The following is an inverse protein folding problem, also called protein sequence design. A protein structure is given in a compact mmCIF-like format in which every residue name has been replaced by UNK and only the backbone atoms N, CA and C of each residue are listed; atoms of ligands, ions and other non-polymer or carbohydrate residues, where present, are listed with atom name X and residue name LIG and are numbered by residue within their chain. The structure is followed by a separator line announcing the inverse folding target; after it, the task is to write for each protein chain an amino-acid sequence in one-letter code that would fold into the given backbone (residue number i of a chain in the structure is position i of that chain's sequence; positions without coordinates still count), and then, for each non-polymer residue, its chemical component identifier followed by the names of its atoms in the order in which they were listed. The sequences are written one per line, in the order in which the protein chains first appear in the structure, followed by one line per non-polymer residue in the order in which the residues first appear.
data_IF_262695578013
#
_entry.id   IF_262695578013
#
_cell.length_a   1.000
_cell.length_b   1.000
_cell.length_c   1.000
_cell.angle_alpha   90.00
_cell.angle_beta   90.00
_cell.angle_gamma   90.00
#
_symmetry.space_group_name_H-M   'P 1'
#
loop_
_entity.id
_entity.type
_entity.pdbx_description
1 polymer ?
#
# COMPACT_ATOMS: atom_id res chain seq x y z
N UNK A 1 37.41 -16.79 25.57
CA UNK A 1 37.10 -15.47 25.88
C UNK A 1 35.70 -15.60 25.28
N UNK A 2 34.53 -15.98 25.90
CA UNK A 2 32.87 -16.02 25.87
C UNK A 2 32.37 -14.62 26.27
N UNK A 3 31.69 -14.65 25.06
CA UNK A 3 30.63 -13.30 25.13
C UNK A 3 29.21 -13.53 24.67
N UNK A 4 28.72 -13.87 25.93
CA UNK A 4 27.03 -13.50 25.85
C UNK A 4 26.42 -12.52 25.72
N UNK A 5 25.37 -12.21 25.00
CA UNK A 5 24.51 -11.01 25.47
C UNK A 5 23.19 -11.71 25.66
N UNK A 6 22.53 -11.51 27.16
CA UNK A 6 21.41 -11.44 27.48
C UNK A 6 20.50 -10.23 26.95
N UNK A 7 19.51 -10.67 26.39
CA UNK A 7 18.58 -9.42 25.85
C UNK A 7 17.37 -10.13 26.67
N UNK A 8 16.56 -9.46 27.56
CA UNK A 8 15.48 -9.65 28.11
C UNK A 8 14.31 -9.08 27.64
N UNK A 9 13.22 -9.55 26.46
CA UNK A 9 12.21 -9.25 25.86
C UNK A 9 11.17 -8.96 26.91
N UNK A 10 10.46 -7.93 27.08
CA UNK A 10 9.12 -7.25 27.86
C UNK A 10 8.21 -7.45 27.31
N UNK A 11 7.21 -8.87 27.68
CA UNK A 11 6.07 -8.77 26.98
C UNK A 11 5.25 -8.10 27.82
N UNK A 12 4.79 -6.77 26.60
CA UNK A 12 3.55 -6.21 26.91
C UNK A 12 2.35 -7.06 26.10
N UNK A 13 1.79 -7.57 27.20
CA UNK A 13 0.10 -8.20 26.97
C UNK A 13 -1.09 -7.11 27.12
N UNK A 14 -1.48 -6.90 25.42
CA UNK A 14 -2.82 -6.43 25.41
C UNK A 14 -4.23 -7.38 25.09
N UNK A 15 -4.84 -7.51 26.30
CA UNK A 15 -6.29 -8.45 26.17
C UNK A 15 -7.57 -7.25 26.37
N UNK A 16 -8.10 -6.83 25.15
CA UNK A 16 -9.28 -6.84 24.63
C UNK A 16 -10.08 -7.56 24.67
N UNK A 17 -11.00 -8.02 25.80
CA UNK A 17 -12.14 -8.89 25.42
C UNK A 17 -13.61 -8.29 25.54
N UNK A 18 -13.82 -8.25 24.12
CA UNK A 18 -15.74 -7.34 24.00
C UNK A 18 -16.29 -9.26 23.94
N UNK A 19 -17.03 -9.53 25.23
CA UNK A 19 -18.09 -10.33 25.33
C UNK A 19 -19.69 -9.81 24.82
N UNK A 20 -20.14 -10.13 23.87
CA UNK A 20 -21.40 -9.93 24.04
C UNK A 20 -22.24 -10.68 24.90
N UNK A 21 -23.53 -10.32 25.46
CA UNK A 21 -24.54 -10.90 26.28
C UNK A 21 -25.67 -11.04 25.47
N UNK A 22 -26.18 -12.34 25.24
CA UNK A 22 -27.69 -12.30 24.97
C UNK A 22 -28.15 -12.32 26.19
N UNK A 23 -30.04 -11.88 25.71
CA UNK A 23 -30.99 -12.05 26.87
C UNK A 23 -31.92 -11.94 25.76
N UNK A 24 -32.74 -12.78 26.40
CA UNK A 24 -34.02 -13.84 25.59
C UNK A 24 -34.76 -12.38 25.91
N UNK A 25 -36.26 -12.90 25.26
CA UNK A 25 -37.76 -12.69 25.85
C UNK A 25 -38.48 -11.80 26.07
N UNK A 26 -39.53 -11.54 25.47
CA UNK A 26 -41.15 -11.65 25.37
C UNK A 26 -41.80 -10.77 24.26
N UNK A 27 -43.00 -10.92 23.80
CA UNK A 27 -43.67 -10.14 23.85
C UNK A 27 -44.60 -9.22 24.48
N UNK A 28 -45.28 -8.31 23.80
CA UNK A 28 -46.49 -7.67 24.11
C UNK A 28 -46.84 -7.01 23.01
N UNK A 29 -48.18 -6.95 22.31
CA UNK A 29 -49.01 -6.50 21.26
C UNK A 29 -49.75 -5.26 21.88
N UNK A 30 -48.97 -3.66 21.34
CA UNK A 30 -49.98 -2.76 21.44
C UNK A 30 -49.69 -1.99 20.37
N UNK A 31 -51.12 -1.59 18.89
CA UNK A 31 -51.26 -0.96 18.27
C UNK A 31 -51.30 0.50 19.02
N UNK A 32 -50.34 1.14 18.47
CA UNK A 32 -50.57 2.53 18.21
C UNK A 32 -50.55 3.40 16.78
N UNK A 33 -51.13 3.97 16.09
CA UNK A 33 -50.95 4.70 14.94
C UNK A 33 -50.18 6.05 15.36
N UNK A 34 -49.02 6.16 14.70
CA UNK A 34 -48.50 7.17 14.53
C UNK A 34 -47.54 7.47 13.24
N UNK A 35 -48.43 8.82 12.27
CA UNK A 35 -47.78 8.54 11.19
C UNK A 35 -46.35 9.41 11.70
N UNK A 36 -45.35 9.14 11.19
CA UNK A 36 -43.90 9.84 11.20
C UNK A 36 -43.15 9.90 9.77
N UNK A 37 -42.82 10.60 9.33
CA UNK A 37 -42.55 10.96 8.21
C UNK A 37 -41.09 10.56 7.93
N UNK A 38 -40.73 9.94 6.91
CA UNK A 38 -39.64 9.04 6.93
C UNK A 38 -38.60 10.17 6.60
N UNK A 39 -37.76 10.79 7.22
CA UNK A 39 -36.78 11.41 6.65
C UNK A 39 -35.81 10.30 6.46
N UNK A 40 -35.74 9.37 5.55
CA UNK A 40 -34.42 8.84 5.17
C UNK A 40 -33.58 9.36 5.10
N UNK A 41 -32.60 9.65 5.43
CA UNK A 41 -30.80 9.84 5.09
C UNK A 41 -30.42 8.86 4.84
N UNK A 42 -30.45 9.05 3.30
CA UNK A 42 -30.11 7.72 2.46
C UNK A 42 -28.35 8.51 2.78
N UNK A 43 -27.66 7.47 3.72
CA UNK A 43 -26.36 7.93 3.72
C UNK A 43 -25.15 7.41 2.08
N UNK A 44 -25.68 7.95 1.21
CA UNK A 44 -25.15 7.64 -0.20
C UNK A 44 -23.70 7.31 0.03
N UNK A 45 -23.35 6.51 -0.11
CA UNK A 45 -22.04 5.55 0.27
C UNK A 45 -21.17 5.93 -0.67
N UNK A 46 -20.42 7.02 -0.31
CA UNK A 46 -19.86 7.88 -1.75
C UNK A 46 -18.65 6.49 -2.55
N UNK A 47 -19.40 5.67 -3.43
CA UNK A 47 -17.96 4.93 -4.12
C UNK A 47 -17.02 6.25 -4.41
N UNK A 48 -15.92 5.75 -3.46
CA UNK A 48 -14.79 6.77 -4.01
C UNK A 48 -14.02 6.29 -5.24
N UNK A 49 -14.30 6.51 -6.50
CA UNK A 49 -13.69 6.22 -7.96
C UNK A 49 -12.32 6.26 -7.17
N UNK A 50 -11.77 5.03 -8.23
CA UNK A 50 -10.35 4.62 -7.87
C UNK A 50 -9.45 5.89 -9.01
N UNK A 51 -8.87 6.47 -8.32
CA UNK A 51 -7.62 7.31 -9.44
C UNK A 51 -7.53 6.66 -10.39
N UNK A 52 -7.22 5.65 -10.46
CA UNK A 52 -6.60 4.63 -11.63
C UNK A 52 -7.76 4.71 -12.97
N UNK A 53 -9.32 4.96 -12.39
CA UNK A 53 -10.48 5.19 -13.25
C UNK A 53 -10.47 6.32 -14.02
N UNK A 54 -9.95 7.39 -13.50
CA UNK A 54 -9.54 8.99 -14.30
C UNK A 54 -8.74 8.86 -14.67
N UNK A 55 -8.74 9.10 -16.53
CA UNK A 55 -7.54 9.06 -17.10
C UNK A 55 -6.72 10.62 -17.12
N UNK A 56 -7.27 11.68 -15.94
CA UNK A 56 -6.57 12.41 -16.00
C UNK A 56 -5.27 12.54 -14.86
N UNK A 57 -5.87 11.87 -14.12
CA UNK A 57 -4.87 11.57 -12.73
C UNK A 57 -3.54 10.65 -12.88
N UNK A 58 -2.63 11.32 -13.27
CA UNK A 58 -1.25 10.76 -13.28
C UNK A 58 -0.90 9.97 -11.74
N UNK A 59 0.09 8.86 -11.99
CA UNK A 59 0.48 8.21 -11.41
C UNK A 59 1.72 8.57 -10.75
N UNK A 60 1.85 8.37 -9.71
CA UNK A 60 3.38 8.68 -8.87
C UNK A 60 4.38 8.47 -10.13
N UNK A 61 4.49 7.61 -10.51
CA UNK A 61 5.53 7.28 -11.58
C UNK A 61 5.68 7.92 -13.07
N UNK A 62 4.34 8.27 -12.98
CA UNK A 62 4.24 8.99 -14.57
C UNK A 62 4.81 10.28 -14.47
N UNK A 63 4.92 10.93 -12.98
CA UNK A 63 5.37 11.99 -12.69
C UNK A 63 7.11 11.82 -11.85
N UNK A 64 7.86 11.09 -12.58
CA UNK A 64 9.33 10.73 -12.53
C UNK A 64 9.84 11.83 -13.58
N UNK A 65 10.73 12.51 -13.18
CA UNK A 65 11.91 12.56 -14.21
C UNK A 65 12.39 12.25 -15.28
N UNK A 66 12.74 12.18 -16.50
CA UNK A 66 12.85 11.43 -17.88
C UNK A 66 14.00 10.10 -17.28
N UNK A 67 15.54 10.71 -16.19
CA UNK A 67 16.62 10.15 -16.21
C UNK A 67 16.52 9.47 -15.03
N UNK A 68 14.82 9.01 -14.04
CA UNK A 68 14.43 7.89 -13.36
C UNK A 68 13.29 7.53 -13.86
N UNK A 69 13.06 7.34 -15.13
CA UNK A 69 11.87 6.73 -15.59
C UNK A 69 11.70 5.11 -16.60
N UNK A 70 13.15 4.80 -16.01
CA UNK A 70 13.75 3.24 -16.53
C UNK A 70 13.60 2.15 -15.69
N UNK A 71 12.94 2.21 -14.08
CA UNK A 71 12.73 1.27 -13.95
C UNK A 71 11.92 -0.47 -14.57
N UNK A 72 13.16 -1.54 -14.02
CA UNK A 72 12.08 -2.56 -14.42
C UNK A 72 10.69 -2.56 -13.75
N UNK A 73 10.60 -2.44 -12.52
CA UNK A 73 9.82 -2.82 -12.04
C UNK A 73 8.32 -1.41 -12.12
N UNK A 74 8.67 -0.32 -12.10
CA UNK A 74 7.66 1.02 -12.25
C UNK A 74 7.97 1.91 -13.89
N UNK A 75 9.06 1.95 -13.97
CA UNK A 75 9.62 2.78 -15.26
C UNK A 75 8.38 2.67 -16.07
N UNK A 76 7.91 4.06 -16.17
CA UNK A 76 7.27 4.24 -18.06
C UNK A 76 7.82 4.38 -19.09
N UNK A 77 9.71 4.89 -19.25
CA UNK A 77 10.15 4.64 -20.00
C UNK A 77 10.98 2.86 -20.46
N UNK A 78 10.57 1.81 -19.31
CA UNK A 78 11.02 0.94 -19.81
C UNK A 78 10.22 -0.03 -20.48
N UNK A 79 10.04 -0.26 -21.91
CA UNK A 79 9.01 -1.40 -22.40
C UNK A 79 9.00 -2.90 -21.91
N UNK A 80 10.34 -2.99 -21.34
CA UNK A 80 9.91 -4.56 -20.82
C UNK A 80 9.68 -5.09 -19.39
N UNK A 81 9.34 -3.56 -19.04
CA UNK A 81 8.88 -3.48 -17.40
C UNK A 81 7.67 -3.62 -16.47
N UNK A 82 6.90 -4.07 -15.72
CA UNK A 82 6.09 -3.90 -15.07
C UNK A 82 5.23 -2.90 -14.98
N UNK A 83 5.62 -2.07 -15.38
CA UNK A 83 4.93 -0.61 -15.08
C UNK A 83 3.79 -0.33 -14.04
N UNK A 84 4.31 -0.96 -13.11
CA UNK A 84 3.67 -0.55 -11.79
C UNK A 84 3.40 0.78 -11.67
N UNK A 85 1.80 1.29 -11.21
CA UNK A 85 1.32 2.30 -11.09
C UNK A 85 0.60 2.50 -9.56
N UNK A 86 1.20 3.71 -9.07
CA UNK A 86 1.06 3.91 -7.70
C UNK A 86 0.57 5.25 -7.53
N UNK A 87 -0.61 5.30 -6.45
CA UNK A 87 -1.39 6.67 -6.60
C UNK A 87 -1.63 6.67 -4.84
N UNK A 88 -2.28 7.88 -4.71
CA UNK A 88 -2.90 8.58 -3.58
C UNK A 88 -3.43 8.50 -3.36
N UNK A 89 -4.34 7.68 -2.24
CA UNK A 89 -5.25 7.40 -1.96
C UNK A 89 -5.47 7.77 -0.35
N UNK A 90 -6.27 8.48 -0.18
CA UNK A 90 -6.74 8.43 1.36
C UNK A 90 -5.91 8.42 2.52
N UNK A 91 -4.78 9.01 2.35
CA UNK A 91 -3.66 9.00 3.76
C UNK A 91 -2.50 7.86 3.02
N UNK A 92 -3.02 7.02 2.67
CA UNK A 92 -1.70 5.78 2.15
C UNK A 92 -1.38 5.73 0.81
N UNK A 93 -0.62 5.11 -0.12
CA UNK A 93 -0.77 4.78 -1.43
C UNK A 93 -0.92 3.30 -1.78
N UNK A 94 -1.63 3.86 -2.75
CA UNK A 94 -2.31 2.28 -3.85
C UNK A 94 -1.98 1.93 -5.04
N UNK A 95 -1.34 1.01 -5.51
CA UNK A 95 -1.27 0.05 -6.43
C UNK A 95 -2.03 -1.11 -6.75
N UNK A 96 -2.55 -1.59 -8.49
CA UNK A 96 -2.81 -2.87 -8.41
C UNK A 96 -2.24 -3.55 -9.36
N UNK A 97 -2.02 -4.69 -9.69
CA UNK A 97 -1.18 -5.01 -10.61
C UNK A 97 -1.79 -6.32 -11.01
N UNK A 98 -2.29 -6.89 -12.22
CA UNK A 98 -2.96 -8.91 -12.42
C UNK A 98 -1.23 -9.47 -12.65
N UNK A 99 -0.93 -10.17 -12.46
CA UNK A 99 0.04 -11.31 -12.96
C UNK A 99 -0.48 -12.33 -13.73
N UNK A 100 0.30 -12.07 -15.43
CA UNK A 100 0.04 -12.73 -16.08
C UNK A 100 0.85 -14.06 -16.17
N UNK A 101 1.17 -15.39 -16.78
CA UNK A 101 1.33 -16.43 -16.80
C UNK A 101 2.99 -16.81 -16.65
N UNK A 102 3.90 -15.45 -17.10
CA UNK A 102 5.00 -15.20 -16.73
C UNK A 102 5.77 -15.20 -15.77
N UNK A 103 4.79 -15.17 -15.17
CA UNK A 103 4.76 -14.99 -13.09
C UNK A 103 4.63 -16.24 -12.58
N UNK A 104 4.33 -17.35 -13.45
CA UNK A 104 4.26 -18.31 -12.71
C UNK A 104 5.40 -18.61 -11.63
N UNK A 105 5.19 -19.35 -10.32
CA UNK A 105 6.19 -19.48 -9.43
C UNK A 105 6.29 -21.26 -9.61
N UNK A 106 7.01 -21.65 -8.23
CA UNK A 106 7.26 -23.18 -8.40
C UNK A 106 5.72 -24.09 -8.41
N UNK A 107 4.66 -23.49 -7.92
CA UNK A 107 3.06 -23.79 -8.34
C UNK A 107 2.22 -23.03 -9.73
N UNK A 108 1.88 -23.69 -10.62
CA UNK A 108 1.27 -23.57 -11.65
C UNK A 108 0.09 -22.25 -11.14
N UNK A 109 -0.17 -22.31 -10.54
CA UNK A 109 -1.78 -21.43 -9.39
C UNK A 109 -0.68 -20.61 -8.85
N UNK A 110 0.11 -20.15 -8.79
CA UNK A 110 0.80 -19.48 -7.63
C UNK A 110 1.66 -18.34 -8.28
N UNK A 111 1.67 -16.69 -7.67
CA UNK A 111 2.62 -16.07 -8.50
C UNK A 111 3.87 -16.39 -7.99
N UNK A 112 4.98 -16.26 -8.67
CA UNK A 112 6.67 -15.91 -7.93
C UNK A 112 7.26 -14.83 -7.12
N UNK A 113 7.79 -15.34 -5.59
CA UNK A 113 8.06 -14.34 -4.90
C UNK A 113 9.32 -13.42 -5.27
N UNK A 114 10.01 -13.31 -6.14
CA UNK A 114 10.41 -12.19 -6.86
C UNK A 114 9.83 -10.81 -7.42
N UNK A 115 8.61 -11.41 -7.98
CA UNK A 115 7.54 -10.29 -8.39
C UNK A 115 6.90 -9.69 -7.19
N UNK A 116 6.55 -10.38 -6.42
CA UNK A 116 5.61 -10.10 -5.20
C UNK A 116 6.67 -8.64 -4.75
N UNK A 117 8.11 -9.29 -4.12
CA UNK A 117 9.36 -8.18 -3.77
C UNK A 117 9.58 -7.25 -4.69
N UNK A 118 9.66 -7.41 -6.04
CA UNK A 118 9.78 -6.15 -6.63
C UNK A 118 8.36 -5.15 -6.79
N UNK A 119 7.48 -5.57 -6.36
CA UNK A 119 5.91 -5.01 -6.59
C UNK A 119 6.14 -4.08 -5.26
N UNK A 120 6.73 -4.59 -4.14
CA UNK A 120 6.74 -3.85 -3.08
C UNK A 120 8.03 -3.51 -3.03
N UNK A 121 8.79 -3.09 -3.69
CA UNK A 121 9.97 -2.43 -3.55
C UNK A 121 9.68 -0.90 -4.30
N UNK A 122 9.23 -1.19 -5.53
CA UNK A 122 8.59 -0.40 -6.32
C UNK A 122 7.38 0.76 -6.01
N UNK A 123 6.58 0.22 -5.33
CA UNK A 123 5.54 0.60 -4.32
C UNK A 123 6.07 1.58 -3.36
N UNK A 124 7.13 0.90 -2.83
CA UNK A 124 7.56 1.57 -1.44
C UNK A 124 8.34 2.92 -1.43
N UNK A 125 9.45 2.73 -2.83
CA UNK A 125 9.61 4.07 -3.10
C UNK A 125 8.71 4.89 -3.85
N UNK A 126 8.03 4.50 -4.31
CA UNK A 126 6.85 5.71 -4.54
C UNK A 126 6.03 5.80 -3.33
N UNK A 127 5.70 5.51 -2.40
CA UNK A 127 5.19 5.83 -1.26
C UNK A 127 5.82 6.52 -0.71
N UNK A 128 7.33 6.70 -0.02
CA UNK A 128 8.49 7.74 0.34
C UNK A 128 8.32 8.66 -0.50
N UNK A 129 8.46 8.84 -2.03
CA UNK A 129 8.75 9.85 -2.88
C UNK A 129 7.24 11.07 -2.67
N UNK A 130 6.04 10.20 -2.91
CA UNK A 130 5.00 11.04 -2.59
C UNK A 130 4.62 11.41 -1.24
N UNK A 131 4.99 10.43 -0.05
CA UNK A 131 4.41 11.44 1.09
C UNK A 131 5.66 12.60 1.54
N UNK A 132 6.99 12.19 1.09
CA UNK A 132 7.98 13.57 0.82
C UNK A 132 7.31 14.32 0.82
N UNK A 133 7.04 14.62 -0.63
CA UNK A 133 6.26 15.46 -1.50
C UNK A 133 5.61 16.33 -0.87
N UNK A 134 4.54 15.57 -0.38
CA UNK A 134 3.25 16.56 0.95
C UNK A 134 3.77 17.00 1.78
N UNK A 135 4.72 16.07 2.42
CA UNK A 135 5.03 16.61 3.75
C UNK A 135 6.07 18.23 3.96
N UNK A 136 6.86 18.34 2.54
CA UNK A 136 7.40 19.87 2.15
C UNK A 136 6.08 20.69 1.75
N UNK A 137 5.06 20.50 1.34
CA UNK A 137 4.02 21.25 0.99
C UNK A 137 3.83 21.44 -0.37
N UNK A 138 4.60 20.05 -1.37
CA UNK A 138 4.80 20.03 -2.72
C UNK A 138 3.53 19.46 -3.22
N UNK A 139 2.34 19.38 -4.35
CA UNK A 139 1.90 18.95 -4.98
C UNK A 139 2.52 17.54 -5.57
N UNK A 140 1.60 16.44 -5.64
CA UNK A 140 2.16 15.70 -6.50
C UNK A 140 1.90 15.57 -8.25
N UNK A 141 3.42 15.82 -9.01
CA UNK A 141 3.34 16.69 -10.36
C UNK A 141 4.51 16.21 -10.77
N UNK A 142 4.81 16.88 -11.50
CA UNK A 142 6.37 16.91 -12.56
C UNK A 142 7.11 16.77 -11.87
N UNK A 143 7.88 15.66 -11.90
CA UNK A 143 9.40 15.87 -11.15
C UNK A 143 9.48 15.80 -9.61
N UNK A 144 8.26 15.40 -8.95
CA UNK A 144 7.46 15.24 -7.90
C UNK A 144 8.55 16.17 -7.11
N UNK A 145 9.10 17.26 -6.94
CA UNK A 145 9.21 18.61 -6.72
C UNK A 145 10.78 18.56 -6.64
N UNK A 146 11.86 17.35 -7.77
CA UNK A 146 12.97 16.86 -7.85
C UNK A 146 13.42 15.60 -6.50
N UNK A 147 12.58 15.15 -6.15
CA UNK A 147 12.56 13.99 -5.18
C UNK A 147 12.05 12.99 -5.64
N UNK A 148 13.90 11.75 -4.85
CA UNK A 148 14.09 10.55 -5.95
C UNK A 148 14.25 9.59 -4.53
N UNK A 149 13.79 8.81 -4.15
CA UNK A 149 14.48 7.80 -3.24
C UNK A 149 14.17 6.29 -4.06
N UNK A 150 15.50 5.73 -3.07
CA UNK A 150 16.38 4.75 -3.44
C UNK A 150 15.92 3.35 -2.29
N UNK A 151 15.77 2.10 -2.59
CA UNK A 151 15.58 1.16 -2.20
C UNK A 151 16.94 0.67 -0.98
N UNK A 152 17.15 1.08 0.06
CA UNK A 152 18.57 0.64 0.90
C UNK A 152 18.45 -1.07 1.39
N UNK A 153 16.83 -0.98 2.33
CA UNK A 153 16.84 -1.95 2.68
C UNK A 153 14.73 -2.59 2.25
N UNK A 154 14.66 -3.79 2.24
CA UNK A 154 13.31 -4.40 2.02
C UNK A 154 13.29 -5.47 3.01
N UNK A 155 12.34 -5.87 4.01
CA UNK A 155 12.22 -6.91 4.38
C UNK A 155 10.54 -7.09 3.87
N UNK A 156 10.58 -8.56 3.51
CA UNK A 156 8.85 -8.95 3.07
C UNK A 156 8.72 -10.43 3.67
N UNK A 157 7.88 -10.78 4.03
CA UNK A 157 7.55 -11.90 4.87
C UNK A 157 5.71 -11.97 4.14
N UNK A 158 6.66 -12.99 3.89
CA UNK A 158 5.03 -14.11 2.62
C UNK A 158 4.40 -14.87 3.55
N UNK A 159 3.23 -14.44 4.11
CA UNK A 159 2.14 -15.06 4.90
C UNK A 159 1.29 -16.08 4.14
N UNK A 160 1.31 -16.10 2.88
CA UNK A 160 0.64 -17.15 2.26
C UNK A 160 1.02 -16.81 0.71
N UNK A 161 0.45 -18.38 0.06
CA UNK A 161 0.62 -18.46 -1.39
C UNK A 161 -0.29 -17.42 -1.82
N UNK A 162 0.03 -16.69 -2.92
CA UNK A 162 -0.41 -15.71 -3.85
C UNK A 162 -1.26 -16.10 -5.05
N UNK A 163 -2.24 -15.98 -5.01
CA UNK A 163 -2.61 -16.87 -6.60
C UNK A 163 -2.27 -15.80 -7.87
N UNK A 164 -2.48 -17.04 -8.95
CA UNK A 164 -1.90 -15.90 -10.49
C UNK A 164 -3.25 -15.63 -10.59
N UNK A 165 -3.42 -14.42 -11.57
CA UNK A 165 -4.49 -14.45 -12.24
C UNK A 165 -5.35 -13.83 -11.17
N UNK A 166 -5.09 -13.43 -10.31
CA UNK A 166 -5.80 -12.72 -9.63
C UNK A 166 -5.04 -11.19 -9.74
N UNK A 167 -6.31 -10.11 -9.68
CA UNK A 167 -5.73 -8.81 -9.32
C UNK A 167 -5.21 -8.67 -7.73
N UNK A 168 -4.08 -8.27 -7.63
CA UNK A 168 -3.12 -7.80 -6.43
C UNK A 168 -3.36 -6.40 -6.33
N UNK A 169 -3.26 -5.77 -4.56
CA UNK A 169 -3.80 -4.60 -4.48
C UNK A 169 -2.13 -4.44 -3.56
N UNK A 170 -1.77 -3.91 -4.14
CA UNK A 170 -0.35 -2.86 -2.93
C UNK A 170 -0.68 -2.00 -2.19
N UNK A 171 -0.40 -1.73 -0.69
CA UNK A 171 -0.83 -0.68 -0.10
C UNK A 171 0.53 -0.05 0.60
N UNK A 172 1.05 0.82 0.83
CA UNK A 172 1.66 1.72 1.15
C UNK A 172 1.79 2.77 1.95
N UNK A 173 2.20 2.87 3.62
CA UNK A 173 1.76 4.03 4.70
C UNK A 173 3.34 4.56 4.79
N UNK A 174 3.87 5.54 4.74
CA UNK A 174 4.82 6.26 5.74
C UNK A 174 4.92 6.14 7.22
N UNK A 175 6.09 5.39 7.45
CA UNK A 175 6.19 5.09 9.16
C UNK A 175 6.35 6.46 9.57
N UNK A 176 7.87 6.52 8.93
CA UNK A 176 8.60 7.39 9.39
C UNK A 176 9.52 8.42 8.38
N UNK A 177 9.60 9.86 8.46
CA UNK A 177 10.72 10.85 7.16
C UNK A 177 11.14 10.88 8.54
N UNK A 178 13.41 10.54 8.19
CA UNK A 178 13.91 11.60 9.01
C UNK A 178 15.23 12.03 8.05
N UNK A 179 15.30 12.93 7.83
CA UNK A 179 16.18 13.78 7.31
C UNK A 179 16.16 13.06 5.65
N UNK A 180 16.79 12.67 5.35
CA UNK A 180 16.52 11.78 4.37
C UNK A 180 15.90 9.83 4.06
N UNK A 181 16.09 9.73 5.43
CA UNK A 181 15.57 8.13 5.59
C UNK A 181 13.79 8.19 5.41
N UNK A 182 12.99 7.35 4.60
CA UNK A 182 11.70 7.04 5.12
C UNK A 182 11.71 5.74 5.25
N UNK A 183 11.25 5.43 6.02
CA UNK A 183 10.36 3.85 6.78
C UNK A 183 9.07 3.70 6.26
N UNK A 184 8.89 2.53 5.23
CA UNK A 184 7.73 2.43 4.74
C UNK A 184 7.19 1.03 5.22
N UNK A 185 5.79 0.86 5.52
CA UNK A 185 5.25 -0.37 5.91
C UNK A 185 4.48 -0.82 4.69
N UNK A 186 4.58 -1.91 4.20
CA UNK A 186 3.95 -1.96 2.68
C UNK A 186 2.70 -3.66 3.39
N UNK A 187 1.65 -3.67 2.61
CA UNK A 187 1.05 -4.81 2.51
C UNK A 187 0.55 -4.95 0.97
N UNK A 188 0.57 -6.63 0.65
CA UNK A 188 -0.12 -6.90 -0.65
C UNK A 188 -0.94 -7.93 -0.17
N UNK A 189 -2.37 -7.78 -1.26
CA UNK A 189 -3.40 -8.77 -0.67
C UNK A 189 -3.96 -9.01 -2.11
N UNK A 190 -4.53 -10.19 -2.04
CA UNK A 190 -5.32 -10.92 -3.45
C UNK A 190 -7.04 -11.45 -2.66
N UNK A 191 -7.77 -10.80 -3.64
CA UNK A 191 -9.19 -11.23 -2.95
C UNK A 191 -9.41 -10.69 -1.47
N UNK A 192 -8.82 -9.48 -1.47
CA UNK A 192 -9.14 -8.89 0.35
C UNK A 192 -8.20 -9.64 1.34
N UNK A 193 -7.54 -10.68 1.10
CA UNK A 193 -6.83 -11.06 1.78
C UNK A 193 -5.03 -10.90 1.78
N UNK A 194 -4.36 -10.38 2.99
CA UNK A 194 -3.31 -9.74 2.89
C UNK A 194 -2.57 -11.61 2.61
N UNK A 195 -2.05 -11.18 1.30
CA UNK A 195 -0.66 -12.52 1.13
C UNK A 195 0.78 -12.39 1.42
N UNK A 196 1.53 -11.06 1.47
CA UNK A 196 2.48 -10.38 1.35
C UNK A 196 2.74 -9.04 2.50
N UNK A 197 3.41 -8.85 3.50
CA UNK A 197 3.82 -7.70 4.28
C UNK A 197 5.33 -7.43 3.80
N UNK A 198 5.82 -5.49 3.93
CA UNK A 198 6.52 -5.53 3.94
C UNK A 198 7.34 -4.31 4.64
N UNK A 199 8.04 -4.26 4.89
CA UNK A 199 8.79 -2.94 5.41
C UNK A 199 10.04 -2.43 4.83
N UNK A 200 10.24 -1.29 4.30
CA UNK A 200 11.04 -0.84 3.56
C UNK A 200 11.60 0.72 4.39
N UNK A 201 13.15 0.80 4.12
CA UNK A 201 13.68 1.68 4.18
C UNK A 201 14.38 2.22 3.00
N UNK A 202 13.93 3.20 3.09
CA UNK A 202 14.24 3.97 1.43
C UNK A 202 14.89 5.03 1.56
N UNK A 203 15.76 5.41 0.61
CA UNK A 203 16.69 7.20 0.68
C UNK A 203 16.49 7.78 -0.03
N UNK A 204 16.34 9.10 0.18
CA UNK A 204 16.57 10.03 -0.82
C UNK A 204 17.78 10.11 -1.37
N UNK A 205 17.77 10.37 -2.76
CA UNK A 205 18.74 10.78 -3.52
C UNK A 205 19.02 12.45 -3.03
N UNK A 206 20.58 12.56 -2.93
CA UNK A 206 20.78 14.27 -3.50
C UNK A 206 20.12 14.78 -4.64
N UNK A 207 19.34 16.03 -4.67
CA UNK A 207 19.15 16.77 -5.56
C UNK A 207 20.73 16.36 -6.55
N UNK A 208 20.36 15.98 -7.62
CA UNK A 208 21.41 15.94 -9.18
C UNK A 208 21.59 17.71 -9.36
N UNK A 209 22.52 18.41 -10.06
CA UNK A 209 22.28 19.35 -10.70
C UNK A 209 22.05 19.33 -12.25
N UNK A 210 21.71 17.99 -12.73
CA UNK A 210 21.38 17.52 -14.16
C UNK A 210 20.12 16.83 -13.76
N UNK A 211 19.03 17.00 -12.98
CA UNK A 211 18.03 16.54 -13.00
C UNK A 211 16.99 17.30 -13.51
#
# INVERSE_FOLDING_TARGET
MSFRPEHSLARAKLVGSCVAAASDGRVANSTVDHEHEDDSIETRCRRHSHPESDPTVKSIQENYLPGFAHCYGCGPANGHGHHLKSYLEDGQTAARFTPGLQYTGGFPDKVYGGLLASLLDCHGAATAAAFACKLRGHEIGPGLGGLRFVTASLKVDFKRPTPLHKELTVHGRLVSLEGRKAVVALTLSADGLVCVTGEMLAIELPASPDA
#
